data_IF_101933821629
#
_entry.id   IF_101933821629
#
_cell.length_a   1.000
_cell.length_b   1.000
_cell.length_c   1.000
_cell.angle_alpha   90.00
_cell.angle_beta   90.00
_cell.angle_gamma   90.00
#
_symmetry.space_group_name_H-M   'P 1'
#
loop_
_entity.id
_entity.type
_entity.pdbx_description
1 polymer ?
#
# COMPACT_ATOMS: atom_id res chain seq x y z
N UNK A 1 14.10 -12.64 -9.10
CA UNK A 1 13.28 -11.53 -9.21
C UNK A 1 14.18 -10.38 -9.19
N UNK A 2 15.29 -10.31 -8.21
CA UNK A 2 16.29 -8.99 -8.57
C UNK A 2 16.74 -8.47 -9.73
N UNK A 3 17.14 -9.49 -10.57
CA UNK A 3 17.93 -8.77 -11.74
C UNK A 3 16.53 -8.08 -12.70
N UNK A 4 15.21 -8.43 -12.34
CA UNK A 4 14.31 -7.93 -13.24
C UNK A 4 14.28 -6.64 -12.88
N UNK A 5 13.88 -6.02 -11.48
CA UNK A 5 13.58 -5.30 -10.97
C UNK A 5 14.63 -4.01 -11.23
N UNK A 6 15.55 -4.31 -11.45
CA UNK A 6 16.95 -3.22 -11.82
C UNK A 6 16.80 -2.24 -13.34
N UNK A 7 15.68 -3.28 -13.94
CA UNK A 7 15.83 -2.99 -15.18
C UNK A 7 14.39 -2.05 -15.58
N UNK A 8 13.44 -1.85 -13.92
CA UNK A 8 12.56 -0.70 -14.45
C UNK A 8 12.91 0.55 -13.41
N UNK A 9 13.48 1.65 -13.74
CA UNK A 9 13.91 2.43 -12.70
C UNK A 9 12.46 3.36 -12.27
N UNK A 10 11.38 3.18 -12.33
CA UNK A 10 9.93 3.63 -12.03
C UNK A 10 9.07 3.14 -11.47
N UNK A 11 8.27 2.75 -10.15
CA UNK A 11 7.61 1.82 -9.73
C UNK A 11 6.67 2.72 -9.13
N UNK A 12 5.19 2.38 -9.00
CA UNK A 12 4.35 2.73 -8.28
C UNK A 12 3.65 1.40 -7.26
N UNK A 13 3.74 1.81 -6.16
CA UNK A 13 3.38 0.93 -4.92
C UNK A 13 2.09 1.14 -4.48
N UNK A 14 1.29 -0.16 -5.22
CA UNK A 14 -0.12 -0.22 -4.75
C UNK A 14 -0.20 -0.25 -3.36
N UNK A 15 -1.32 0.15 -2.27
CA UNK A 15 -1.62 -0.32 -0.99
C UNK A 15 0.14 -0.04 -0.48
N UNK A 16 0.65 1.26 -0.68
CA UNK A 16 2.07 1.14 0.44
C UNK A 16 1.81 2.40 1.21
N UNK A 17 1.88 2.67 2.30
CA UNK A 17 2.44 3.47 3.54
C UNK A 17 4.05 4.06 2.70
N UNK A 18 3.79 5.39 3.57
CA UNK A 18 5.11 5.56 3.57
C UNK A 18 6.62 4.72 3.53
N UNK A 19 6.11 4.30 4.92
CA UNK A 19 7.32 2.79 5.71
C UNK A 19 7.28 2.45 4.80
N UNK A 20 6.49 1.42 4.25
CA UNK A 20 6.37 0.95 3.19
C UNK A 20 7.31 1.13 2.21
N UNK A 21 6.81 1.75 1.53
CA UNK A 21 7.77 2.21 0.32
C UNK A 21 9.13 2.64 1.13
N UNK A 22 9.80 3.08 1.86
CA UNK A 22 11.27 3.14 2.10
C UNK A 22 11.67 2.01 2.48
N UNK A 23 11.05 0.88 3.10
CA UNK A 23 11.02 -0.62 3.04
C UNK A 23 11.88 -1.17 2.40
N UNK A 24 10.60 -1.02 0.96
CA UNK A 24 10.85 -1.47 -0.29
C UNK A 24 12.67 -1.07 -1.37
N UNK A 25 12.69 0.35 -0.77
CA UNK A 25 13.93 0.76 -1.46
C UNK A 25 15.10 0.23 -0.53
N UNK A 26 15.00 -0.40 0.76
CA UNK A 26 15.91 -0.90 1.27
C UNK A 26 15.99 -2.31 0.89
N UNK A 27 14.78 -3.05 1.15
CA UNK A 27 15.42 -4.77 1.07
C UNK A 27 15.18 -4.76 -0.62
N UNK A 28 14.50 -4.26 -1.70
CA UNK A 28 14.41 -4.84 -2.90
C UNK A 28 15.07 -4.16 -3.65
N UNK A 29 15.69 -3.04 -3.50
CA UNK A 29 16.59 -2.10 -4.10
C UNK A 29 18.31 -1.92 -3.49
N UNK A 30 18.11 -2.61 -2.29
CA UNK A 30 19.69 -2.48 -1.65
C UNK A 30 19.68 -1.16 -1.35
N UNK A 31 19.09 -0.31 -1.47
CA UNK A 31 19.73 1.25 -0.77
C UNK A 31 19.94 1.55 0.82
N UNK A 32 20.61 2.79 0.67
CA UNK A 32 20.58 3.00 2.28
C UNK A 32 20.17 4.22 2.65
N UNK A 33 19.86 4.48 3.73
CA UNK A 33 18.78 5.55 4.09
C UNK A 33 19.62 7.25 3.22
N UNK A 34 20.82 7.51 3.03
CA UNK A 34 21.13 8.46 2.96
C UNK A 34 21.10 8.39 0.97
N UNK A 35 20.50 7.66 0.60
CA UNK A 35 19.89 7.46 -0.92
C UNK A 35 18.78 7.61 -1.07
N UNK A 36 18.03 8.02 -0.07
CA UNK A 36 16.12 7.80 -0.08
C UNK A 36 15.78 9.10 0.49
N UNK A 37 15.32 10.04 -0.82
CA UNK A 37 14.51 11.22 -0.80
C UNK A 37 13.40 11.22 -0.75
N UNK A 38 12.62 11.89 0.22
CA UNK A 38 11.13 11.78 0.51
C UNK A 38 10.52 13.31 0.05
N UNK A 39 9.10 12.96 -0.49
CA UNK A 39 8.57 14.28 -1.06
C UNK A 39 7.06 13.73 -0.72
N UNK A 40 6.14 13.75 0.95
CA UNK A 40 5.00 13.71 0.56
C UNK A 40 4.25 14.53 -0.02
N UNK A 41 4.19 15.80 -0.71
CA UNK A 41 3.18 16.33 -0.89
C UNK A 41 4.48 16.85 -2.40
N UNK A 42 3.85 16.47 -3.46
CA UNK A 42 5.02 16.61 -4.46
C UNK A 42 4.61 18.22 -5.44
N UNK A 43 5.26 18.90 -5.26
CA UNK A 43 4.81 20.51 -5.97
C UNK A 43 5.75 20.36 -7.33
N UNK A 44 5.76 21.27 -8.54
CA UNK A 44 6.03 21.49 -9.70
C UNK A 44 7.73 22.35 -9.10
N UNK A 45 8.05 22.59 -8.01
CA UNK A 45 9.21 23.23 -7.68
C UNK A 45 10.20 21.87 -6.86
N UNK A 46 9.32 20.75 -6.94
CA UNK A 46 10.04 20.01 -6.37
C UNK A 46 10.98 18.65 -7.49
N UNK A 47 9.78 19.01 -8.55
CA UNK A 47 10.29 18.53 -9.39
C UNK A 47 11.37 18.86 -10.56
N UNK A 48 11.56 20.01 -9.91
CA UNK A 48 12.84 21.39 -11.18
C UNK A 48 13.56 20.88 -9.78
N UNK A 49 13.25 20.74 -8.60
CA UNK A 49 14.37 20.20 -8.03
C UNK A 49 14.89 18.94 -7.89
N UNK A 50 14.71 17.96 -8.14
CA UNK A 50 15.02 16.40 -8.36
C UNK A 50 15.56 17.24 -9.93
N UNK A 51 15.49 17.44 -11.13
CA UNK A 51 15.67 17.83 -11.91
C UNK A 51 16.70 18.14 -11.66
N UNK A 52 17.02 19.42 -11.25
CA UNK A 52 18.58 19.56 -10.97
C UNK A 52 19.56 18.83 -10.58
N UNK A 53 19.19 18.04 -9.43
CA UNK A 53 19.74 17.15 -8.87
C UNK A 53 20.65 15.90 -9.70
N UNK A 54 19.74 15.77 -10.65
CA UNK A 54 19.75 14.59 -11.59
C UNK A 54 21.23 15.21 -12.57
N UNK A 55 20.80 16.11 -12.92
CA UNK A 55 21.73 16.91 -13.85
C UNK A 55 23.02 16.65 -13.17
N UNK A 56 23.24 16.91 -11.80
CA UNK A 56 24.79 17.39 -11.17
C UNK A 56 24.89 15.83 -11.54
N UNK A 57 25.63 14.89 -12.19
CA UNK A 57 26.79 13.91 -12.67
C UNK A 57 26.90 13.00 -11.49
N UNK A 58 26.32 12.26 -10.59
CA UNK A 58 26.58 11.98 -9.68
C UNK A 58 26.65 10.04 -9.78
N UNK A 59 27.59 9.55 -9.69
CA UNK A 59 27.70 7.95 -9.82
C UNK A 59 26.91 7.22 -8.90
N UNK A 60 26.21 7.75 -7.59
CA UNK A 60 25.31 7.32 -6.31
C UNK A 60 24.44 7.05 -6.51
N UNK A 61 23.98 6.09 -6.67
CA UNK A 61 22.41 5.34 -6.78
C UNK A 61 21.40 6.60 -5.76
N UNK A 62 20.25 6.73 -6.44
CA UNK A 62 19.01 8.06 -5.27
C UNK A 62 18.34 7.21 -5.86
N UNK A 63 16.89 7.45 -4.67
CA UNK A 63 15.40 6.91 -4.78
C UNK A 63 14.80 8.04 -4.29
N UNK A 64 14.03 8.59 -5.20
CA UNK A 64 12.94 9.98 -4.96
C UNK A 64 11.72 8.73 -4.48
N UNK A 65 11.28 9.25 -3.36
CA UNK A 65 9.98 8.48 -2.50
C UNK A 65 9.08 9.48 -3.09
N UNK A 66 7.85 9.38 -3.89
CA UNK A 66 6.89 10.67 -3.88
C UNK A 66 5.11 10.11 -3.81
N UNK A 67 4.73 10.92 -2.65
CA UNK A 67 3.85 10.65 -1.90
C UNK A 67 2.29 11.53 -2.85
N UNK A 68 1.26 12.24 -2.57
CA UNK A 68 0.55 13.08 -3.34
C UNK A 68 1.39 14.30 -4.47
N UNK A 69 0.92 13.74 -5.58
CA UNK A 69 1.57 14.55 -7.07
C UNK A 69 0.03 15.34 -7.38
N UNK A 70 0.79 16.59 -7.43
CA UNK A 70 -0.07 17.65 -8.03
C UNK A 70 -0.45 17.62 -9.65
N UNK A 71 -1.35 17.28 -10.35
CA UNK A 71 -1.71 17.65 -11.74
C UNK A 71 0.03 18.23 -12.79
N UNK A 72 0.27 19.43 -12.64
CA UNK A 72 1.13 19.78 -13.01
C UNK A 72 2.47 19.93 -12.54
N UNK A 73 2.67 19.21 -11.42
CA UNK A 73 4.00 17.84 -10.95
C UNK A 73 4.27 16.70 -12.10
N UNK A 74 2.67 16.26 -12.17
CA UNK A 74 2.85 15.25 -12.90
C UNK A 74 3.34 15.42 -14.14
N UNK A 75 2.81 16.47 -14.87
CA UNK A 75 2.87 16.30 -16.25
C UNK A 75 4.98 16.71 -16.61
N UNK A 76 5.05 17.58 -15.52
CA UNK A 76 6.72 17.74 -15.28
C UNK A 76 7.72 16.87 -15.26
N UNK A 77 7.25 15.59 -14.34
CA UNK A 77 8.15 14.93 -14.03
C UNK A 77 7.80 13.53 -14.95
N UNK A 78 7.25 13.69 -16.27
CA UNK A 78 6.83 13.32 -17.57
C UNK A 78 8.38 13.01 -17.91
N UNK A 79 8.98 13.90 -18.36
CA UNK A 79 10.19 14.36 -19.72
C UNK A 79 10.96 12.88 -18.35
N UNK A 80 11.16 13.05 -17.48
CA UNK A 80 12.21 12.35 -16.21
C UNK A 80 12.09 10.97 -15.92
N UNK A 81 10.86 10.33 -16.15
CA UNK A 81 10.30 9.40 -15.93
C UNK A 81 9.94 8.77 -17.43
N UNK A 82 9.69 9.43 -18.69
CA UNK A 82 10.36 8.65 -19.82
C UNK A 82 11.96 8.22 -20.13
N UNK A 83 12.56 8.89 -19.87
CA UNK A 83 14.01 8.89 -20.01
C UNK A 83 14.71 8.72 -18.25
N UNK A 84 14.35 7.85 -17.68
CA UNK A 84 14.98 8.32 -16.51
C UNK A 84 16.80 7.89 -16.61
N UNK A 85 17.70 8.77 -15.91
CA UNK A 85 18.87 8.61 -16.01
C UNK A 85 19.19 7.24 -14.99
N UNK A 86 20.89 7.08 -15.52
CA UNK A 86 21.30 5.97 -14.62
C UNK A 86 21.19 6.00 -13.17
N UNK A 87 21.08 5.11 -12.63
CA UNK A 87 21.15 5.08 -10.96
C UNK A 87 19.96 6.09 -10.27
N UNK A 88 19.01 6.13 -11.01
CA UNK A 88 18.08 7.35 -10.22
C UNK A 88 16.61 6.32 -10.47
N UNK A 89 16.01 5.73 -9.20
CA UNK A 89 14.64 5.23 -8.99
C UNK A 89 13.62 6.62 -8.38
N UNK A 90 12.44 5.99 -9.23
CA UNK A 90 11.24 6.99 -8.70
C UNK A 90 9.92 6.21 -8.31
N UNK A 91 9.67 5.97 -6.93
CA UNK A 91 8.56 5.88 -6.60
C UNK A 91 7.62 6.31 -5.99
N UNK A 92 6.31 6.13 -6.48
CA UNK A 92 4.95 6.69 -6.30
C UNK A 92 4.23 5.65 -5.37
N UNK A 93 4.00 6.00 -4.00
CA UNK A 93 3.36 5.11 -2.97
C UNK A 93 1.78 5.59 -2.81
N UNK A 94 1.86 7.01 -3.17
CA UNK A 94 0.07 7.27 -3.36
C UNK A 94 -0.42 7.12 -4.81
N UNK A 95 -0.84 6.39 -5.03
CA UNK A 95 -1.77 6.37 -6.19
C UNK A 95 -2.94 7.20 -6.89
N UNK A 96 -3.28 7.57 -5.93
CA UNK A 96 -4.91 8.26 -6.36
C UNK A 96 -4.96 9.41 -7.19
N UNK A 97 -5.24 9.28 -8.11
CA UNK A 97 -5.18 10.66 -9.07
C UNK A 97 -3.93 10.56 -9.87
N UNK A 98 -3.11 9.44 -9.95
CA UNK A 98 -1.76 9.75 -10.99
C UNK A 98 -2.73 9.24 -12.86
N UNK A 99 -2.32 10.23 -13.53
CA UNK A 99 -2.50 10.86 -14.60
C UNK A 99 -1.95 9.22 -15.73
N UNK A 100 -2.96 8.63 -16.27
CA UNK A 100 -2.62 7.96 -17.56
C UNK A 100 -0.91 7.42 -17.75
N UNK A 101 -0.91 8.47 -18.17
CA UNK A 101 0.78 9.13 -19.05
C UNK A 101 1.85 8.86 -17.86
N UNK A 102 1.87 8.85 -17.08
CA UNK A 102 2.34 8.21 -15.47
C UNK A 102 2.43 7.16 -15.73
N UNK A 103 1.39 6.45 -15.60
CA UNK A 103 0.88 5.39 -15.01
C UNK A 103 1.78 4.14 -15.69
N UNK A 104 1.27 4.36 -17.36
CA UNK A 104 1.72 3.61 -18.38
C UNK A 104 3.71 4.23 -18.81
N UNK A 105 4.17 4.29 -18.11
CA UNK A 105 5.33 4.38 -17.79
C UNK A 105 5.95 4.13 -16.33
N UNK A 106 5.43 3.35 -16.15
CA UNK A 106 6.01 3.06 -14.71
C UNK A 106 5.71 1.47 -14.20
N UNK A 107 6.33 1.09 -13.39
CA UNK A 107 6.08 -0.57 -12.96
C UNK A 107 4.92 -0.33 -11.77
N UNK A 108 4.05 -0.92 -11.91
CA UNK A 108 3.34 -1.18 -10.86
C UNK A 108 3.33 -2.48 -10.25
N UNK A 109 4.05 -2.02 -8.39
CA UNK A 109 4.16 -3.45 -7.70
C UNK A 109 3.00 -3.32 -7.17
N UNK A 110 2.65 -4.15 -6.52
CA UNK A 110 1.53 -4.36 -5.05
C UNK A 110 2.22 -5.02 -4.14
N UNK A 111 2.40 -4.18 -3.38
CA UNK A 111 2.94 -5.19 -1.80
C UNK A 111 1.92 -5.98 -1.03
N UNK A 112 2.46 -6.76 -1.23
CA UNK A 112 1.75 -7.66 -0.29
C UNK A 112 1.46 -7.03 1.06
N UNK A 113 0.51 -7.09 1.18
CA UNK A 113 0.06 -6.45 2.77
C UNK A 113 1.16 -7.16 4.02
N UNK A 114 2.19 -6.88 4.34
CA UNK A 114 3.15 -7.77 5.24
C UNK A 114 2.32 -8.18 5.88
N UNK A 115 2.62 -9.11 6.60
CA UNK A 115 2.02 -9.97 7.64
C UNK A 115 2.56 -8.79 9.35
N UNK A 116 3.13 -7.65 8.86
CA UNK A 116 3.70 -6.60 9.92
C UNK A 116 3.13 -5.51 10.05
N UNK A 117 1.63 -5.37 9.90
CA UNK A 117 1.06 -3.75 10.10
C UNK A 117 -0.68 -4.44 10.71
N UNK A 118 -1.45 -5.95 10.29
CA UNK A 118 -2.59 -6.03 10.83
C UNK A 118 -1.86 -6.43 12.28
N UNK A 119 -2.52 -5.61 13.26
CA UNK A 119 -2.55 -5.77 14.24
C UNK A 119 -3.29 -6.93 14.45
N UNK A 120 -2.57 -8.30 14.90
CA UNK A 120 -3.06 -9.30 15.09
C UNK A 120 -4.01 -9.41 16.92
N UNK A 121 -3.77 -8.31 17.25
CA UNK A 121 -4.26 -8.21 18.86
C UNK A 121 -6.05 -8.02 18.04
N UNK A 122 -6.57 -7.66 17.03
CA UNK A 122 -7.45 -7.85 16.43
C UNK A 122 -7.83 -9.91 16.75
N UNK A 123 -7.18 -10.75 16.24
CA UNK A 123 -7.57 -12.07 16.06
C UNK A 123 -7.92 -12.32 17.85
N UNK A 124 -7.29 -11.63 18.66
CA UNK A 124 -7.36 -12.31 19.68
C UNK A 124 -8.55 -11.47 21.13
N UNK A 125 -8.94 -10.25 20.30
CA UNK A 125 -10.35 -9.68 20.59
C UNK A 125 -11.39 -10.47 20.18
N UNK A 126 -11.46 -11.09 18.80
CA UNK A 126 -12.46 -12.00 18.23
C UNK A 126 -12.91 -12.92 19.00
N UNK A 127 -11.40 -13.87 19.39
CA UNK A 127 -11.36 -15.05 20.52
C UNK A 127 -12.13 -14.96 21.51
N UNK A 128 -12.02 -13.37 22.34
CA UNK A 128 -12.19 -13.19 23.57
C UNK A 128 -13.31 -12.54 23.72
N UNK A 129 -14.07 -12.18 22.58
CA UNK A 129 -14.99 -11.75 22.37
C UNK A 129 -15.74 -10.22 23.05
N UNK A 130 -14.16 -9.51 22.89
CA UNK A 130 -13.99 -8.30 23.01
C UNK A 130 -14.47 -6.82 22.03
N UNK A 131 -16.37 -7.19 22.43
CA UNK A 131 -17.13 -6.52 21.16
C UNK A 131 -16.56 -5.05 21.16
N UNK A 132 -16.23 -3.97 22.10
CA UNK A 132 -15.98 -2.92 21.40
C UNK A 132 -14.40 -2.76 21.12
N UNK A 133 -13.09 -3.55 21.56
CA UNK A 133 -11.73 -3.47 20.50
C UNK A 133 -12.19 -3.86 18.69
N UNK A 134 -13.25 -4.84 18.64
CA UNK A 134 -13.21 -5.49 17.59
C UNK A 134 -14.09 -4.50 16.63
N UNK A 135 -14.57 -3.50 17.45
CA UNK A 135 -15.58 -2.43 16.34
C UNK A 135 -14.67 -1.81 16.25
N UNK A 136 -13.65 -0.82 17.17
CA UNK A 136 -13.39 0.59 17.05
C UNK A 136 -11.92 -0.14 15.51
N UNK A 137 -11.46 -1.48 16.07
CA UNK A 137 -10.73 -1.95 14.91
C UNK A 137 -11.28 -2.04 13.13
N UNK A 138 -12.85 -1.87 13.28
CA UNK A 138 -13.52 -2.55 11.95
C UNK A 138 -13.67 -1.53 11.42
N UNK A 139 -14.30 -0.11 12.36
CA UNK A 139 -14.63 1.47 12.42
C UNK A 139 -13.18 2.24 11.55
N UNK A 140 -11.99 1.70 12.22
CA UNK A 140 -10.44 2.02 11.46
C UNK A 140 -10.62 1.51 10.15
N UNK A 141 -11.04 0.58 9.70
CA UNK A 141 -10.57 -0.49 8.66
C UNK A 141 -11.71 0.15 7.34
N UNK A 142 -12.62 0.71 7.69
CA UNK A 142 -13.82 1.09 6.97
C UNK A 142 -13.39 2.32 6.34
N UNK A 143 -12.27 3.14 6.78
CA UNK A 143 -11.58 4.13 5.73
C UNK A 143 -10.92 3.89 4.63
N UNK A 144 -10.35 2.48 4.92
CA UNK A 144 -9.71 2.12 3.58
C UNK A 144 -10.13 1.30 2.34
N UNK A 145 -9.37 1.48 1.44
CA UNK A 145 -9.99 0.54 0.32
C UNK A 145 -10.45 -0.34 0.21
N UNK A 146 -11.63 -0.72 -0.97
CA UNK A 146 -12.22 -2.25 -0.77
C UNK A 146 -11.04 -3.57 -0.65
N UNK A 147 -9.89 -3.12 -1.93
CA UNK A 147 -9.15 -3.99 -1.89
C UNK A 147 -7.88 -3.95 -0.31
N UNK A 148 -7.79 -3.59 0.76
CA UNK A 148 -7.10 -3.34 1.49
C UNK A 148 -8.12 -3.71 2.83
N UNK A 149 -9.48 -3.48 2.58
CA UNK A 149 -10.27 -4.52 3.49
C UNK A 149 -10.24 -5.83 3.28
N UNK A 150 -10.18 -6.05 1.87
CA UNK A 150 -10.35 -7.57 1.49
C UNK A 150 -9.24 -8.20 2.15
N UNK A 151 -7.77 -7.92 1.76
CA UNK A 151 -6.01 -8.26 2.19
C UNK A 151 -6.51 -8.37 3.51
N UNK A 152 -6.71 -7.23 4.16
CA UNK A 152 -6.84 -7.16 5.74
C UNK A 152 -7.86 -8.36 6.30
N UNK A 153 -8.96 -8.35 5.69
CA UNK A 153 -9.65 -9.59 6.19
C UNK A 153 -9.35 -11.05 6.02
N UNK A 154 -8.50 -11.22 4.99
CA UNK A 154 -7.84 -12.65 4.41
C UNK A 154 -7.25 -12.66 5.31
N UNK A 155 -6.49 -12.10 6.03
CA UNK A 155 -5.15 -12.24 7.15
C UNK A 155 -5.52 -12.62 8.07
N UNK A 156 -6.83 -11.85 8.74
CA UNK A 156 -7.59 -12.48 9.80
C UNK A 156 -8.40 -13.39 9.90
N UNK A 157 -8.96 -13.87 8.92
CA UNK A 157 -9.60 -15.25 8.50
C UNK A 157 -8.30 -16.10 8.44
N UNK A 158 -7.11 -16.26 8.20
CA UNK A 158 -6.20 -17.61 8.06
C UNK A 158 -5.41 -17.23 9.75
N UNK A 159 -5.54 -16.00 10.22
CA UNK A 159 -5.06 -16.58 11.58
C UNK A 159 -5.92 -17.32 12.44
N UNK A 160 -7.42 -16.87 12.46
CA UNK A 160 -8.28 -17.43 13.02
C UNK A 160 -8.48 -18.90 12.99
N UNK A 161 -8.28 -19.21 11.43
CA UNK A 161 -8.58 -20.82 11.14
C UNK A 161 -6.92 -21.52 11.55
N UNK A 162 -6.09 -20.64 11.96
CA UNK A 162 -4.64 -21.11 12.59
C UNK A 162 -4.95 -21.40 13.99
N UNK A 163 -5.55 -20.60 14.96
CA UNK A 163 -5.79 -20.42 15.80
C UNK A 163 -6.98 -21.31 16.59
N UNK A 164 -7.78 -22.30 15.30
CA UNK A 164 -8.70 -23.38 15.85
C UNK A 164 -10.14 -22.67 15.90
N UNK A 165 -10.48 -21.56 15.80
CA UNK A 165 -11.92 -20.51 15.05
C UNK A 165 -12.15 -20.72 13.81
N UNK A 166 -12.53 -22.33 13.62
CA UNK A 166 -13.05 -22.50 11.82
C UNK A 166 -13.94 -22.27 11.41
N UNK A 167 -14.53 -21.98 12.34
CA UNK A 167 -16.65 -20.94 11.90
C UNK A 167 -15.97 -19.32 11.54
N UNK A 168 -15.69 -19.23 12.84
CA UNK A 168 -15.42 -17.31 12.23
C UNK A 168 -14.44 -17.32 11.35
N UNK A 169 -13.62 -17.78 10.95
CA UNK A 169 -12.71 -18.08 9.72
C UNK A 169 -13.72 -18.53 8.58
N UNK A 170 -13.92 -18.98 8.46
CA UNK A 170 -15.53 -19.74 7.08
C UNK A 170 -16.23 -18.30 7.60
N UNK A 171 -17.14 -17.57 7.95
CA UNK A 171 -17.38 -16.34 8.27
C UNK A 171 -17.11 -15.59 7.45
N UNK A 172 -15.73 -14.93 7.90
CA UNK A 172 -15.20 -13.97 7.06
C UNK A 172 -14.60 -13.96 5.32
N UNK A 173 -14.15 -15.19 5.23
CA UNK A 173 -14.12 -15.93 3.94
C UNK A 173 -15.54 -15.93 3.56
N UNK A 174 -16.73 -16.36 3.60
CA UNK A 174 -17.91 -16.16 2.68
C UNK A 174 -17.97 -14.80 2.75
N UNK A 175 -18.01 -13.89 3.93
CA UNK A 175 -18.64 -12.27 3.55
C UNK A 175 -17.99 -11.70 2.29
N UNK A 176 -15.99 -12.17 2.50
CA UNK A 176 -15.28 -11.34 1.50
C UNK A 176 -15.47 -11.78 0.23
N UNK A 177 -16.35 -13.10 -0.20
CA UNK A 177 -16.51 -13.15 -1.59
C UNK A 177 -17.63 -12.33 -1.74
N UNK A 178 -18.68 -12.41 -1.01
CA UNK A 178 -19.99 -11.05 -1.16
C UNK A 178 -19.42 -9.83 -1.02
N UNK A 179 -18.37 -9.56 -0.54
CA UNK A 179 -18.39 -7.99 -0.63
C UNK A 179 -17.53 -7.57 -2.23
N UNK A 180 -17.19 -9.00 -2.57
CA UNK A 180 -16.22 -8.95 -4.05
C UNK A 180 -17.28 -8.86 -5.10
N UNK A 181 -18.24 -9.54 -5.06
CA UNK A 181 -18.95 -9.59 -5.86
C UNK A 181 -19.98 -8.08 -5.93
N UNK A 182 -20.43 -7.54 -4.54
CA UNK A 182 -21.67 -6.83 -4.51
C UNK A 182 -20.90 -5.62 -4.18
N UNK A 183 -21.11 -4.23 -4.72
CA UNK A 183 -20.70 -2.69 -4.31
C UNK A 183 -21.31 -2.03 -3.20
N UNK A 184 -20.95 -3.01 -2.54
CA UNK A 184 -21.64 -2.70 -0.67
C UNK A 184 -20.85 -1.82 -0.09
N UNK A 185 -21.31 -0.85 0.60
CA UNK A 185 -20.84 0.37 1.47
C UNK A 185 -20.21 -0.39 2.62
N UNK A 186 -18.41 -0.33 2.68
CA UNK A 186 -17.31 -0.95 3.53
C UNK A 186 -18.02 -0.90 4.93
N UNK A 187 -18.79 0.00 5.19
CA UNK A 187 -18.95 0.63 6.46
C UNK A 187 -20.41 -0.05 6.83
N UNK A 188 -20.99 -0.16 5.99
CA UNK A 188 -22.34 -1.32 6.26
C UNK A 188 -21.59 -2.76 6.33
N UNK A 189 -21.33 -2.90 5.77
CA UNK A 189 -20.73 -4.90 4.97
C UNK A 189 -20.13 -4.52 6.90
N UNK A 190 -18.96 -4.02 7.18
CA UNK A 190 -18.20 -4.59 7.99
C UNK A 190 -18.87 -4.21 9.51
N UNK A 191 -20.13 -3.40 9.29
CA UNK A 191 -20.86 -3.62 10.65
C UNK A 191 -21.45 -4.88 10.96
N UNK A 192 -21.75 -5.67 9.76
CA UNK A 192 -22.42 -6.47 9.84
C UNK A 192 -21.78 -7.90 9.87
N UNK A 193 -20.20 -7.44 9.60
CA UNK A 193 -19.68 -8.67 9.58
C UNK A 193 -19.16 -8.99 11.35
N UNK A 194 -19.27 -7.77 11.96
CA UNK A 194 -18.79 -7.60 13.55
C UNK A 194 -19.93 -8.11 14.09
N UNK A 195 -21.40 -7.76 13.59
CA UNK A 195 -22.64 -8.42 14.35
C UNK A 195 -22.58 -10.51 14.35
N UNK A 196 -22.23 -10.74 12.86
CA UNK A 196 -22.15 -11.84 12.55
C UNK A 196 -20.99 -12.78 13.26
N UNK A 197 -19.79 -12.55 13.69
CA UNK A 197 -18.69 -12.61 14.12
C UNK A 197 -19.02 -12.38 16.05
N UNK A 198 -19.61 -11.66 16.65
CA UNK A 198 -19.94 -11.52 17.88
C UNK A 198 -21.12 -12.23 18.38
N UNK A 199 -22.31 -13.04 17.52
CA UNK A 199 -22.96 -13.91 17.77
C UNK A 199 -22.53 -15.22 18.07
N UNK A 200 -22.92 -15.23 19.88
CA UNK A 200 -22.79 -16.39 20.41
C UNK A 200 -23.43 -17.47 19.73
N UNK A 201 -22.73 -18.54 19.48
CA UNK A 201 -23.59 -19.46 19.23
C UNK A 201 -23.48 -20.60 20.66
#
# INVERSE_FOLDING_TARGET
MEQSLKKFPTFILKNASLKKAIEFCKNELSLCDNSIFVFEQVKIDDVRYIGKQIEINDSKIQCYVLGKIGYDAQNAILKIIEEPPENRYFIFYVSDNLLDTVISRTQVVRLQSGNNDIDLKIVDDILNGREKDVLLYLNGVSKSEKEEIIDILTIVSLHLVKSGAFERGETISKEIAAFKQFNLNPKIFLYALFVKLMRRH
#
